data_IF_189534682365
#
_entry.id   IF_189534682365
#
_cell.length_a   1.000
_cell.length_b   1.000
_cell.length_c   1.000
_cell.angle_alpha   90.00
_cell.angle_beta   90.00
_cell.angle_gamma   90.00
#
_symmetry.space_group_name_H-M   'P 1'
#
loop_
_entity.id
_entity.type
_entity.pdbx_description
1 polymer ?
#
# COMPACT_ATOMS: atom_id res chain seq x y z
N UNK A 1 -14.06 7.27 -2.94
CA UNK A 1 -12.78 7.47 -3.65
C UNK A 1 -13.36 5.86 -4.47
N UNK A 2 -13.15 6.03 -5.65
CA UNK A 2 -12.95 4.49 -6.73
C UNK A 2 -11.63 4.36 -6.23
N UNK A 3 -11.14 2.73 -6.58
CA UNK A 3 -10.41 1.49 -6.19
C UNK A 3 -10.41 1.69 -7.85
N UNK A 4 -9.28 1.42 -8.45
CA UNK A 4 -8.20 1.01 -9.59
C UNK A 4 -9.02 -0.65 -9.16
N UNK A 5 -9.25 -1.39 -10.67
CA UNK A 5 -9.84 -2.53 -10.99
C UNK A 5 -8.92 -3.26 -11.57
N UNK A 6 -8.14 -2.61 -12.08
CA UNK A 6 -6.89 -3.15 -13.57
C UNK A 6 -6.77 -4.47 -12.10
N UNK A 7 -6.22 -5.70 -13.45
CA UNK A 7 -5.77 -6.50 -13.11
C UNK A 7 -5.08 -6.90 -14.41
N UNK A 8 -3.49 -7.81 -14.04
CA UNK A 8 -2.77 -8.34 -14.67
C UNK A 8 -2.65 -9.59 -14.06
N UNK A 9 -1.81 -10.65 -15.42
CA UNK A 9 -0.90 -11.90 -14.89
C UNK A 9 0.10 -11.46 -14.69
N UNK A 10 1.30 -12.08 -13.61
CA UNK A 10 2.57 -12.09 -13.65
C UNK A 10 3.29 -12.36 -14.53
N UNK A 11 4.18 -11.74 -15.37
CA UNK A 11 5.39 -12.12 -15.95
C UNK A 11 6.45 -12.85 -15.13
N UNK A 12 6.11 -14.24 -14.76
CA UNK A 12 6.22 -14.15 -13.90
C UNK A 12 8.42 -15.32 -13.59
N UNK A 13 8.89 -15.20 -14.72
CA UNK A 13 10.25 -15.03 -15.29
C UNK A 13 10.78 -14.24 -14.73
N UNK A 14 9.95 -12.42 -14.81
CA UNK A 14 10.95 -11.31 -14.97
C UNK A 14 10.40 -10.89 -13.64
N UNK A 15 9.09 -11.49 -13.02
CA UNK A 15 9.30 -11.38 -11.33
C UNK A 15 10.26 -11.85 -10.59
N UNK A 16 10.34 -13.00 -11.34
CA UNK A 16 11.04 -14.07 -10.17
C UNK A 16 12.61 -13.75 -10.32
N UNK A 17 13.08 -13.25 -11.35
CA UNK A 17 14.63 -12.52 -11.40
C UNK A 17 14.23 -11.81 -11.09
N UNK A 18 14.04 -10.54 -10.65
CA UNK A 18 13.66 -9.19 -9.90
C UNK A 18 13.82 -9.45 -8.50
N UNK A 19 13.04 -10.34 -7.75
CA UNK A 19 12.99 -10.91 -6.82
C UNK A 19 14.30 -11.51 -6.50
N UNK A 20 14.89 -12.49 -7.00
CA UNK A 20 16.32 -12.71 -6.84
C UNK A 20 17.25 -11.97 -7.01
N UNK A 21 17.29 -11.26 -7.84
CA UNK A 21 18.48 -9.65 -7.81
C UNK A 21 17.92 -8.61 -7.28
N UNK A 22 16.92 -8.33 -6.60
CA UNK A 22 17.16 -7.33 -5.88
C UNK A 22 17.74 -7.61 -4.15
N UNK A 23 18.65 -6.32 -4.29
CA UNK A 23 19.38 -6.24 -2.67
C UNK A 23 18.41 -6.28 -1.34
N UNK A 24 18.53 -7.16 -0.49
CA UNK A 24 17.48 -7.50 0.39
C UNK A 24 16.27 -7.84 -0.03
N UNK A 25 16.41 -8.53 -1.36
CA UNK A 25 14.85 -9.28 -1.67
C UNK A 25 14.63 -10.62 -0.67
N UNK A 26 13.62 -11.24 -0.61
CA UNK A 26 12.78 -12.13 0.51
C UNK A 26 13.50 -13.30 0.29
N UNK A 27 13.43 -14.15 1.45
CA UNK A 27 14.07 -15.40 1.63
C UNK A 27 13.78 -16.39 0.78
N UNK A 28 12.44 -16.86 0.86
CA UNK A 28 11.77 -17.02 -0.34
C UNK A 28 11.06 -16.53 -1.28
N UNK A 29 11.08 -16.21 -2.70
CA UNK A 29 11.33 -15.38 -3.51
C UNK A 29 9.49 -16.04 -4.18
N UNK A 30 9.66 -17.33 -4.33
CA UNK A 30 8.43 -18.13 -4.37
C UNK A 30 6.85 -18.05 -4.10
N UNK A 31 7.62 -17.92 -2.33
CA UNK A 31 6.02 -17.61 -1.43
C UNK A 31 5.37 -16.14 -1.79
N UNK A 32 6.40 -15.03 -2.58
CA UNK A 32 5.75 -13.98 -2.93
C UNK A 32 4.81 -14.04 -3.97
N UNK A 33 4.65 -15.11 -4.88
CA UNK A 33 3.64 -15.86 -5.48
C UNK A 33 2.33 -16.50 -5.91
N UNK A 34 2.70 -17.13 -4.23
CA UNK A 34 2.40 -18.45 -4.27
C UNK A 34 0.82 -18.69 -4.00
N UNK A 35 -0.38 -17.45 -4.27
CA UNK A 35 -1.38 -17.89 -4.21
C UNK A 35 -2.15 -17.25 -5.61
N UNK A 36 -1.86 -16.34 -6.32
CA UNK A 36 -2.74 -15.93 -7.97
C UNK A 36 -1.54 -14.74 -7.96
N UNK A 37 -1.14 -15.19 -9.78
CA UNK A 37 0.06 -15.03 -10.63
C UNK A 37 -0.96 -13.55 -10.89
N UNK A 38 -1.66 -12.88 -10.18
CA UNK A 38 -2.62 -11.44 -10.80
C UNK A 38 -2.52 -10.64 -9.73
N UNK A 39 -1.96 -9.34 -10.64
CA UNK A 39 -1.16 -8.09 -9.56
C UNK A 39 -2.95 -7.23 -9.95
N UNK A 40 -3.54 -6.75 -8.55
CA UNK A 40 -4.16 -6.15 -8.90
C UNK A 40 -4.00 -4.73 -9.07
N UNK A 41 -4.35 -3.62 -9.35
CA UNK A 41 -3.33 -1.93 -9.10
C UNK A 41 -3.65 -1.60 -7.69
N UNK A 42 -2.45 -1.58 -7.08
CA UNK A 42 -2.93 -0.55 -5.65
C UNK A 42 -3.18 0.49 -5.50
N UNK A 43 -2.77 1.30 -6.78
CA UNK A 43 -3.45 2.53 -7.02
C UNK A 43 -4.65 2.98 -6.68
N UNK A 44 -5.52 3.80 -6.28
CA UNK A 44 -6.97 4.46 -6.23
C UNK A 44 -6.88 5.11 -7.59
N UNK A 45 -7.88 5.57 -7.87
CA UNK A 45 -8.54 6.41 -8.84
C UNK A 45 -7.43 6.80 -9.45
N UNK A 46 -6.98 6.99 -10.81
CA UNK A 46 -5.82 7.51 -11.81
C UNK A 46 -6.39 7.81 -12.91
N UNK A 47 -5.79 8.73 -13.89
CA UNK A 47 -5.79 8.75 -15.23
C UNK A 47 -5.72 7.63 -15.97
N UNK A 48 -5.82 7.66 -17.41
CA UNK A 48 -5.39 6.73 -18.39
C UNK A 48 -3.61 7.08 -18.71
N UNK A 49 -3.23 8.13 -18.18
CA UNK A 49 -1.64 7.96 -18.46
C UNK A 49 -1.08 7.39 -17.63
N UNK A 50 -1.02 7.35 -16.35
CA UNK A 50 -0.65 6.80 -15.31
C UNK A 50 -0.33 5.21 -15.09
N UNK A 51 0.35 5.10 -15.31
CA UNK A 51 0.87 3.53 -14.68
C UNK A 51 0.08 3.01 -14.31
N UNK A 52 -0.73 1.17 -14.18
CA UNK A 52 -0.65 0.90 -13.52
C UNK A 52 0.50 0.40 -12.36
N UNK A 53 0.12 0.29 -11.09
CA UNK A 53 1.09 -0.37 -9.91
C UNK A 53 0.77 -1.47 -8.78
N UNK A 54 1.73 -2.23 -9.12
CA UNK A 54 1.54 -3.16 -7.95
C UNK A 54 2.66 -3.53 -7.10
N UNK A 55 2.48 -4.04 -5.45
CA UNK A 55 4.10 -3.89 -4.67
C UNK A 55 3.85 -5.16 -4.74
N UNK A 56 5.31 -5.53 -5.32
CA UNK A 56 5.70 -7.03 -5.29
C UNK A 56 6.34 -7.64 -4.16
N UNK A 57 7.34 -6.58 -3.79
CA UNK A 57 8.04 -7.30 -2.12
C UNK A 57 8.22 -5.83 -1.56
N UNK A 58 8.09 -5.73 -0.12
CA UNK A 58 8.76 -4.54 0.51
C UNK A 58 9.90 -4.63 0.78
N UNK A 59 10.92 -4.36 1.05
CA UNK A 59 12.23 -4.39 1.26
C UNK A 59 12.42 -4.80 2.72
N UNK A 60 12.89 -5.97 3.36
CA UNK A 60 13.32 -6.25 4.76
C UNK A 60 13.60 -5.30 5.19
N UNK A 61 13.95 -4.30 5.31
CA UNK A 61 14.42 -2.92 6.02
C UNK A 61 13.12 -1.65 5.82
N UNK A 62 12.71 -1.60 6.87
CA UNK A 62 11.98 0.11 6.38
C UNK A 62 13.16 1.68 5.61
N UNK A 63 12.41 1.58 4.69
CA UNK A 63 12.97 2.99 4.05
C UNK A 63 14.15 2.05 2.98
N UNK A 64 14.76 1.03 2.64
CA UNK A 64 15.00 0.27 1.46
C UNK A 64 13.81 0.72 0.30
N UNK A 65 14.38 0.64 -1.06
CA UNK A 65 13.43 0.86 -1.90
C UNK A 65 12.83 -0.64 -2.29
N UNK A 66 11.25 -0.83 -2.81
CA UNK A 66 10.63 -1.55 -2.56
C UNK A 66 10.49 -2.11 -3.90
N UNK A 67 10.49 -3.50 -4.30
CA UNK A 67 10.00 -4.22 -5.61
C UNK A 67 8.59 -4.06 -6.10
N UNK A 68 8.57 -3.17 -7.31
CA UNK A 68 7.02 -2.83 -7.79
C UNK A 68 7.05 -3.09 -9.61
N UNK A 69 5.52 -3.61 -9.62
CA UNK A 69 4.85 -3.79 -10.80
C UNK A 69 4.15 -2.88 -11.81
N UNK A 70 5.00 -2.30 -12.82
CA UNK A 70 4.32 -1.58 -13.35
C UNK A 70 3.81 -1.78 -14.93
N UNK A 71 2.50 -0.99 -15.39
CA UNK A 71 1.96 -1.44 -16.51
C UNK A 71 1.37 -0.20 -16.99
N UNK A 72 1.43 -1.04 -18.27
CA UNK A 72 0.12 -0.10 -19.27
C UNK A 72 -0.43 -1.33 -20.31
N UNK A 73 -1.98 -0.30 -20.81
CA UNK A 73 -3.37 -1.53 -21.54
C UNK A 73 -3.30 -2.66 -20.35
N UNK A 74 -3.57 -4.04 -21.51
CA UNK A 74 -4.09 -5.25 -21.26
C UNK A 74 -3.76 -6.19 -22.40
N UNK A 75 -4.09 -7.56 -21.39
CA UNK A 75 -3.64 -8.82 -22.68
C UNK A 75 -2.95 -8.72 -23.52
N UNK A 76 -2.51 -9.06 -24.75
CA UNK A 76 -1.58 -9.01 -25.44
C UNK A 76 -0.56 -7.78 -25.59
N UNK A 77 -1.20 -6.81 -25.35
CA UNK A 77 -0.48 -5.32 -25.75
C UNK A 77 -0.01 -4.43 -24.64
N UNK A 78 0.10 -5.56 -23.59
CA UNK A 78 0.35 -5.02 -21.77
C UNK A 78 2.24 -4.77 -21.98
N UNK A 79 2.48 -3.36 -22.20
CA UNK A 79 3.65 -3.03 -21.56
C UNK A 79 4.06 -3.05 -19.81
N UNK A 80 4.80 -3.68 -19.30
CA UNK A 80 5.42 -3.68 -17.86
C UNK A 80 7.16 -3.08 -17.58
N UNK A 81 7.20 -3.23 -16.48
CA UNK A 81 8.64 -3.74 -16.01
C UNK A 81 8.43 -3.44 -14.36
N UNK A 82 9.70 -4.02 -13.81
CA UNK A 82 9.76 -4.74 -12.64
C UNK A 82 10.86 -3.61 -12.26
N UNK A 83 10.75 -2.89 -11.44
CA UNK A 83 11.85 -2.05 -10.30
C UNK A 83 11.77 -2.06 -9.01
N UNK A 84 12.95 -1.68 -8.69
CA UNK A 84 12.81 -0.85 -7.21
C UNK A 84 12.99 0.68 -7.60
N UNK A 85 11.91 1.11 -6.24
CA UNK A 85 11.67 1.94 -6.28
C UNK A 85 11.54 2.46 -4.58
N UNK A 86 12.09 3.90 -4.07
CA UNK A 86 11.99 4.45 -2.61
C UNK A 86 10.84 4.51 -2.73
N UNK A 87 10.52 4.27 -1.21
CA UNK A 87 9.05 4.50 -0.71
C UNK A 87 8.84 6.00 -0.71
N UNK A 88 7.61 6.44 -0.86
CA UNK A 88 6.95 7.93 -0.54
C UNK A 88 7.38 8.62 0.54
N UNK A 89 8.22 9.59 0.83
CA UNK A 89 8.55 10.22 1.75
C UNK A 89 7.38 10.53 2.90
N UNK A 90 6.89 10.82 2.16
CA UNK A 90 5.33 11.60 3.38
C UNK A 90 4.71 10.76 4.37
N UNK A 91 4.86 11.55 5.25
CA UNK A 91 4.48 10.64 6.91
C UNK A 91 3.19 11.84 7.11
N UNK A 92 2.04 10.44 8.04
CA UNK A 92 1.21 11.35 8.40
C UNK A 92 1.45 11.25 10.13
N UNK A 93 1.56 12.49 10.97
CA UNK A 93 1.33 12.29 12.29
C UNK A 93 0.29 13.08 13.01
N UNK A 94 -0.12 11.57 13.89
CA UNK A 94 -1.54 12.01 14.79
C UNK A 94 -0.73 11.92 16.37
N UNK A 95 -0.83 13.26 16.46
CA UNK A 95 -1.09 14.09 17.85
C UNK A 95 -1.59 13.47 19.17
N UNK A 96 -2.41 12.92 18.95
CA UNK A 96 -3.48 12.37 19.70
C UNK A 96 -3.29 11.17 20.09
N UNK A 97 -2.17 10.35 19.35
CA UNK A 97 -1.57 9.07 19.60
C UNK A 97 -0.65 8.76 19.77
N UNK A 98 0.38 9.65 19.29
CA UNK A 98 1.77 10.10 19.30
C UNK A 98 2.39 9.06 17.94
N UNK A 99 1.74 8.72 16.79
CA UNK A 99 1.76 7.78 15.32
C UNK A 99 2.26 8.37 14.69
N UNK A 100 2.75 7.24 13.86
CA UNK A 100 3.57 7.92 12.89
C UNK A 100 3.16 6.88 11.60
N UNK A 101 2.33 7.41 10.41
CA UNK A 101 2.08 6.68 9.45
C UNK A 101 2.93 7.00 8.23
N UNK A 102 3.51 6.41 7.31
CA UNK A 102 4.48 6.27 6.17
C UNK A 102 3.76 5.50 5.25
N UNK A 103 3.65 6.61 4.27
CA UNK A 103 2.98 6.17 2.95
C UNK A 103 3.12 5.09 2.61
N UNK A 104 2.85 4.13 2.04
CA UNK A 104 2.85 2.79 1.42
C UNK A 104 2.73 2.83 0.34
N UNK A 105 3.22 3.62 -0.62
CA UNK A 105 3.27 3.42 -2.14
C UNK A 105 4.65 4.19 -2.49
N UNK A 106 5.40 4.17 -3.95
CA UNK A 106 6.38 4.51 -4.23
C UNK A 106 6.71 5.98 -4.34
N UNK A 107 7.85 6.12 -4.16
CA UNK A 107 7.78 8.01 -4.72
C UNK A 107 7.49 8.69 -5.92
N UNK A 108 6.71 9.43 -5.76
CA UNK A 108 6.23 10.44 -6.81
C UNK A 108 4.50 9.77 -7.77
N UNK A 109 4.21 8.67 -6.45
CA UNK A 109 2.79 8.23 -6.88
C UNK A 109 1.85 9.13 -7.47
N UNK A 110 0.76 8.63 -8.30
CA UNK A 110 -0.34 9.85 -8.99
C UNK A 110 -1.50 9.94 -7.72
N UNK A 111 -1.54 9.17 -7.09
CA UNK A 111 -3.06 8.42 -6.50
C UNK A 111 -2.71 9.55 -5.05
N UNK A 112 -3.66 9.60 -4.38
CA UNK A 112 -3.77 10.22 -3.41
C UNK A 112 -2.84 9.38 -2.29
N UNK A 113 -2.09 10.12 -0.83
CA UNK A 113 -1.13 9.12 -0.12
C UNK A 113 -1.73 7.93 0.62
N UNK A 114 -1.39 6.80 0.89
CA UNK A 114 -2.47 5.83 1.07
C UNK A 114 -3.05 5.52 2.45
N UNK A 115 -2.80 6.63 3.51
CA UNK A 115 -3.55 6.43 4.70
C UNK A 115 -4.70 7.54 4.27
N UNK A 116 -4.75 8.17 3.20
CA UNK A 116 -6.64 9.02 2.50
C UNK A 116 -7.24 7.92 1.81
N UNK A 117 -6.33 6.78 1.39
CA UNK A 117 -7.32 5.17 0.83
C UNK A 117 -8.57 4.96 2.07
N UNK A 118 -10.18 5.07 1.78
CA UNK A 118 -11.18 4.57 2.81
C UNK A 118 -11.06 2.84 2.59
N UNK A 119 -10.74 1.85 3.67
CA UNK A 119 -11.07 0.86 3.58
C UNK A 119 -12.85 0.43 4.37
N UNK A 120 -13.64 0.58 2.99
CA UNK A 120 -15.17 0.44 3.72
C UNK A 120 -15.33 -0.85 4.43
N UNK A 121 -14.70 -1.76 4.74
CA UNK A 121 -14.53 -2.78 4.72
C UNK A 121 -13.61 -3.09 6.45
N UNK A 122 -13.16 -2.23 6.92
CA UNK A 122 -12.00 -1.76 7.68
C UNK A 122 -13.03 -1.45 8.91
N UNK A 123 -14.17 -0.02 8.39
CA UNK A 123 -14.72 0.77 8.49
C UNK A 123 -15.99 -0.14 9.29
N UNK A 124 -16.16 -0.90 8.56
CA UNK A 124 -17.95 -2.05 8.78
C UNK A 124 -16.82 -3.29 9.86
N UNK A 125 -15.88 -3.42 10.21
CA UNK A 125 -15.06 -4.10 10.85
C UNK A 125 -15.10 -3.30 12.68
N UNK A 126 -14.53 -2.53 12.38
CA UNK A 126 -13.72 -1.51 13.70
C UNK A 126 -15.79 -1.20 14.14
N UNK A 127 -16.47 -0.79 13.79
CA UNK A 127 -17.38 -1.09 14.45
C UNK A 127 -17.94 0.95 14.21
N UNK A 128 -18.93 1.16 14.66
CA UNK A 128 -19.36 2.60 14.89
C UNK A 128 -18.65 3.09 15.92
N UNK A 129 -17.47 4.22 15.59
CA UNK A 129 -16.75 4.77 16.62
C UNK A 129 -17.89 5.93 17.20
N UNK A 130 -18.61 5.07 18.90
CA UNK A 130 -19.02 5.51 19.64
C UNK A 130 -18.18 6.92 20.45
N UNK A 131 -18.62 8.18 19.64
CA UNK A 131 -17.76 9.29 20.25
C UNK A 131 -18.98 9.45 21.51
N UNK A 132 -18.34 9.04 22.88
CA UNK A 132 -19.25 9.87 24.05
C UNK A 132 -19.79 8.48 24.65
N UNK A 133 -19.08 8.40 26.03
CA UNK A 133 -19.58 8.64 26.84
C UNK A 133 -18.61 9.02 28.26
N UNK A 134 -18.40 10.08 28.14
CA UNK A 134 -17.37 11.05 29.44
C UNK A 134 -18.92 11.70 29.84
N UNK A 135 -19.31 10.75 30.75
CA UNK A 135 -20.50 11.44 32.12
C UNK A 135 -18.88 11.94 32.87
N UNK A 136 -18.90 12.94 32.23
CA UNK A 136 -18.28 14.10 33.41
C UNK A 136 -19.04 13.98 34.62
N UNK A 137 -19.41 12.99 35.90
CA UNK A 137 -19.94 13.37 37.04
C UNK A 137 -18.83 14.37 37.56
N UNK A 138 -19.37 15.92 38.26
CA UNK A 138 -18.66 16.22 38.52
C UNK A 138 -18.48 16.43 40.02
N UNK A 139 -18.34 15.24 40.71
CA UNK A 139 -18.74 15.06 42.09
C UNK A 139 -17.48 14.45 42.50
N UNK A 140 -16.82 14.00 41.72
CA UNK A 140 -15.63 12.70 42.36
C UNK A 140 -14.37 13.58 42.04
N UNK A 141 -13.81 14.75 42.18
CA UNK A 141 -12.54 15.13 42.63
C UNK A 141 -12.02 14.90 44.19
N UNK A 142 -11.27 14.59 44.61
CA UNK A 142 -10.47 14.96 46.09
C UNK A 142 -9.47 15.90 45.71
N UNK A 143 -9.72 17.13 46.37
CA UNK A 143 -8.71 17.66 46.81
C UNK A 143 -8.10 17.52 48.03
N UNK A 144 -6.91 17.54 48.66
CA UNK A 144 -5.79 17.65 48.00
C UNK A 144 -4.72 16.13 48.10
#
# INVERSE_FOLDING_TARGET
MLQCTAVTEAPLSDVLTALVTMDGGPDDPSSVLASNHHLLCELGEHDTRTEHAALLSPAEVPHRPALWFFWTGGGAERLHRVVTVPWCPAVLRTFATDSVLQCAFFDRHTAPHSWTVTDPLGDLIAGPVTSGDITDDPRERPQP
#
